data_IF_954763383559
#
_entry.id   IF_954763383559
#
_cell.length_a   1.000
_cell.length_b   1.000
_cell.length_c   1.000
_cell.angle_alpha   90.00
_cell.angle_beta   90.00
_cell.angle_gamma   90.00
#
_symmetry.space_group_name_H-M   'P 1'
#
loop_
_entity.id
_entity.type
_entity.pdbx_description
1 polymer ?
#
# COMPACT_ATOMS: atom_id res chain seq x y z
N UNK A 1 -11.17 -17.27 -13.11
CA UNK A 1 -10.13 -15.91 -14.04
C UNK A 1 -9.91 -16.73 -15.07
N UNK A 2 -10.83 -16.86 -16.16
CA UNK A 2 -10.55 -17.43 -17.24
C UNK A 2 -9.75 -17.16 -18.66
N UNK A 3 -8.86 -16.28 -18.22
CA UNK A 3 -7.38 -15.95 -18.61
C UNK A 3 -6.44 -17.17 -18.91
N UNK A 4 -4.99 -16.98 -19.49
CA UNK A 4 -4.72 -18.06 -19.99
C UNK A 4 -3.03 -17.54 -19.54
N UNK A 5 -2.28 -19.09 -19.66
CA UNK A 5 -0.65 -19.02 -19.03
C UNK A 5 -0.07 -19.18 -20.25
N UNK A 6 0.89 -18.65 -20.82
CA UNK A 6 2.19 -19.10 -21.68
C UNK A 6 3.56 -19.16 -21.75
N UNK A 7 4.31 -19.52 -21.90
CA UNK A 7 5.77 -19.58 -21.64
C UNK A 7 6.74 -19.31 -23.23
N UNK A 8 7.81 -18.48 -23.36
CA UNK A 8 8.77 -18.24 -24.45
C UNK A 8 9.94 -18.52 -23.74
N UNK A 9 10.49 -19.45 -24.38
CA UNK A 9 11.86 -19.68 -23.41
C UNK A 9 13.29 -19.85 -24.76
N UNK A 10 14.56 -19.50 -24.36
CA UNK A 10 15.53 -20.02 -24.96
C UNK A 10 16.65 -20.51 -24.26
N UNK A 11 17.44 -21.72 -24.36
CA UNK A 11 18.46 -22.15 -23.68
C UNK A 11 19.79 -20.76 -23.38
N UNK A 12 19.68 -20.53 -22.60
CA UNK A 12 21.26 -19.50 -22.34
C UNK A 12 20.91 -17.94 -22.58
N UNK A 13 19.57 -17.56 -22.97
CA UNK A 13 18.65 -16.05 -22.95
C UNK A 13 17.55 -16.14 -21.76
N UNK A 14 17.42 -17.30 -21.31
CA UNK A 14 16.00 -17.35 -20.32
C UNK A 14 14.84 -17.72 -20.98
N UNK A 15 13.71 -17.28 -19.74
CA UNK A 15 12.69 -17.62 -20.10
C UNK A 15 11.22 -16.34 -19.77
N UNK A 16 10.59 -16.13 -20.13
CA UNK A 16 8.95 -15.11 -20.46
C UNK A 16 8.09 -15.92 -20.11
N UNK A 17 7.69 -15.60 -18.98
CA UNK A 17 6.19 -16.51 -18.46
C UNK A 17 5.43 -15.36 -18.50
N UNK A 18 3.81 -15.08 -19.29
CA UNK A 18 3.03 -14.20 -19.78
C UNK A 18 1.53 -14.92 -19.04
N UNK A 19 0.98 -14.47 -17.88
CA UNK A 19 -0.28 -14.64 -17.64
C UNK A 19 -0.99 -13.47 -17.98
N UNK A 20 -2.48 -14.09 -18.55
CA UNK A 20 -3.25 -13.26 -18.44
C UNK A 20 -4.61 -13.81 -17.74
N UNK A 21 -5.40 -12.78 -17.09
CA UNK A 21 -7.08 -12.74 -16.50
C UNK A 21 -8.08 -11.56 -16.92
N UNK A 22 -8.80 -12.58 -17.10
CA UNK A 22 -9.84 -11.91 -17.04
C UNK A 22 -10.52 -11.52 -16.13
N UNK A 23 -10.30 -10.13 -15.07
CA UNK A 23 -10.86 -9.43 -14.42
C UNK A 23 -12.28 -8.12 -15.01
N UNK A 24 -12.92 -8.07 -14.42
CA UNK A 24 -14.25 -6.90 -14.68
C UNK A 24 -13.69 -5.53 -14.66
N UNK A 25 -13.61 -5.20 -15.39
CA UNK A 25 -13.00 -3.48 -15.33
C UNK A 25 -13.83 -2.16 -14.74
N UNK A 26 -13.60 -2.01 -13.18
CA UNK A 26 -14.41 -1.26 -12.57
C UNK A 26 -13.61 0.27 -13.03
N UNK A 27 -14.31 1.13 -13.94
CA UNK A 27 -14.16 2.07 -14.55
C UNK A 27 -14.24 3.01 -13.19
N UNK A 28 -13.22 3.27 -12.79
CA UNK A 28 -12.75 4.67 -12.26
C UNK A 28 -11.46 4.77 -11.96
N UNK A 29 -10.90 5.44 -13.18
CA UNK A 29 -9.79 6.53 -13.16
C UNK A 29 -10.86 7.22 -12.53
N UNK A 30 -9.92 7.30 -11.01
CA UNK A 30 -9.90 8.71 -10.39
C UNK A 30 -8.85 9.40 -11.34
N UNK A 31 -9.06 10.24 -11.96
CA UNK A 31 -8.09 11.44 -12.37
C UNK A 31 -7.97 11.79 -10.89
N UNK A 32 -6.59 11.83 -10.62
CA UNK A 32 -5.81 12.38 -9.42
C UNK A 32 -5.97 14.11 -9.83
N UNK A 33 -7.67 14.71 -9.68
CA UNK A 33 -7.82 15.80 -9.10
C UNK A 33 -7.91 15.76 -7.74
N UNK A 34 -5.99 16.16 -7.23
CA UNK A 34 -6.17 16.36 -6.26
C UNK A 34 -7.08 17.97 -5.95
N UNK A 35 -8.46 17.79 -6.34
CA UNK A 35 -9.17 18.81 -5.39
C UNK A 35 -9.24 18.72 -4.13
N UNK A 36 -8.47 19.82 -3.46
CA UNK A 36 -8.67 19.83 -2.55
C UNK A 36 -10.19 20.06 -1.63
N UNK A 37 -10.74 18.60 -1.37
CA UNK A 37 -11.68 18.88 -0.78
C UNK A 37 -11.20 19.01 1.02
N UNK A 38 -12.07 20.16 1.09
CA UNK A 38 -11.87 20.17 2.76
C UNK A 38 -12.91 19.91 3.17
N UNK A 39 -12.83 18.28 2.89
CA UNK A 39 -13.57 17.25 3.92
C UNK A 39 -12.80 16.78 5.18
N UNK A 40 -12.56 16.86 6.02
CA UNK A 40 -11.79 16.87 7.16
C UNK A 40 -11.78 15.27 7.10
N UNK A 41 -10.92 14.84 6.84
CA UNK A 41 -10.65 13.18 6.88
C UNK A 41 -11.02 12.72 8.29
N UNK A 42 -12.05 11.39 7.96
CA UNK A 42 -12.47 11.27 9.41
C UNK A 42 -11.55 10.41 9.95
N UNK A 43 -11.63 10.20 11.07
CA UNK A 43 -10.55 9.67 12.42
C UNK A 43 -10.06 8.34 11.46
N UNK A 44 -9.02 7.93 11.12
CA UNK A 44 -8.56 6.72 9.67
C UNK A 44 -7.36 6.13 10.75
N UNK A 45 -7.09 4.84 10.72
CA UNK A 45 -6.47 3.89 11.17
C UNK A 45 -5.32 3.80 9.76
N UNK A 46 -4.05 4.09 10.68
CA UNK A 46 -3.03 4.53 10.17
C UNK A 46 -1.96 3.62 10.89
N UNK A 47 -0.99 2.36 9.87
CA UNK A 47 0.04 1.79 9.99
C UNK A 47 1.26 2.63 9.41
N UNK A 48 1.87 3.24 10.51
CA UNK A 48 3.22 3.76 10.76
C UNK A 48 4.19 2.54 10.77
N UNK A 49 5.05 2.78 9.44
CA UNK A 49 6.27 2.06 9.41
C UNK A 49 7.74 2.92 9.28
N UNK A 50 8.20 3.01 10.91
CA UNK A 50 9.37 3.92 11.27
C UNK A 50 10.47 2.63 11.64
N UNK A 51 11.68 3.15 11.51
CA UNK A 51 13.00 1.97 11.98
C UNK A 51 13.14 3.08 13.41
N UNK A 52 13.08 4.00 13.30
CA UNK A 52 13.81 5.14 14.46
C UNK A 52 12.62 5.55 15.13
N UNK A 53 13.36 5.27 16.42
CA UNK A 53 12.32 5.14 17.64
C UNK A 53 11.60 6.69 17.66
N UNK A 54 12.54 7.76 17.89
CA UNK A 54 12.22 9.14 18.27
C UNK A 54 11.12 9.49 16.97
N UNK A 55 11.75 9.04 15.87
CA UNK A 55 10.56 9.42 14.55
C UNK A 55 9.16 8.65 15.24
N UNK A 56 9.29 7.40 15.06
CA UNK A 56 8.03 6.65 15.59
C UNK A 56 7.14 7.91 16.19
N UNK A 57 7.75 8.23 17.77
CA UNK A 57 7.35 9.02 18.71
C UNK A 57 6.92 10.60 18.46
N UNK A 58 7.32 10.74 16.82
CA UNK A 58 7.17 12.67 16.84
C UNK A 58 5.63 12.11 15.69
N UNK A 59 5.66 11.62 15.24
CA UNK A 59 5.08 10.85 13.76
C UNK A 59 3.43 10.53 14.36
N UNK A 60 3.80 9.28 15.41
CA UNK A 60 2.62 9.05 16.37
C UNK A 60 1.61 9.81 16.94
N UNK A 61 2.47 11.00 17.67
CA UNK A 61 1.96 12.08 18.91
C UNK A 61 0.93 12.99 17.51
N UNK A 62 1.71 13.04 16.13
CA UNK A 62 1.16 14.40 15.21
C UNK A 62 -0.34 13.68 15.01
N UNK A 63 -0.19 12.18 14.38
CA UNK A 63 -1.38 11.66 13.74
C UNK A 63 -2.01 10.94 15.07
N UNK A 64 -2.03 10.90 16.00
CA UNK A 64 -3.19 11.18 17.13
C UNK A 64 -3.85 12.03 17.58
N UNK A 65 -3.18 13.31 17.53
CA UNK A 65 -3.46 14.78 17.45
C UNK A 65 -4.40 15.28 16.69
N UNK A 66 -4.36 14.30 15.69
CA UNK A 66 -5.62 14.67 13.97
C UNK A 66 -6.51 13.79 14.52
N UNK A 67 -6.45 12.67 15.38
CA UNK A 67 -8.08 11.72 15.64
C UNK A 67 -7.73 10.86 15.09
N UNK A 68 -6.19 10.68 14.67
CA UNK A 68 -5.70 9.05 14.10
C UNK A 68 -6.10 8.10 14.77
N UNK A 69 -6.15 6.81 14.63
CA UNK A 69 -6.01 5.87 15.42
C UNK A 69 -4.36 5.22 14.58
N UNK A 70 -3.33 5.21 15.41
CA UNK A 70 -2.00 4.82 14.77
C UNK A 70 -1.52 3.51 15.80
N UNK A 71 -0.96 2.11 14.42
CA UNK A 71 -0.16 1.08 14.86
C UNK A 71 1.18 1.39 14.17
N UNK A 72 1.79 0.84 14.88
CA UNK A 72 2.91 1.00 14.35
C UNK A 72 4.02 -0.57 14.40
N UNK A 73 4.72 -0.51 13.29
CA UNK A 73 6.00 -1.58 12.91
C UNK A 73 7.31 -1.03 12.55
N UNK A 74 8.46 -1.73 12.84
CA UNK A 74 9.69 -0.84 12.92
C UNK A 74 10.66 -1.93 11.47
N UNK A 75 9.30 -2.28 10.75
CA UNK A 75 10.00 -2.83 9.39
C UNK A 75 8.59 -3.27 8.66
N UNK A 76 9.13 -3.20 7.47
CA UNK A 76 7.57 -3.97 6.85
C UNK A 76 7.78 -5.40 6.53
N UNK A 77 8.46 -5.57 7.15
CA UNK A 77 7.77 -7.16 7.62
C UNK A 77 7.31 -7.18 9.06
N UNK A 78 7.54 -6.85 9.68
CA UNK A 78 7.30 -6.61 11.04
C UNK A 78 5.61 -6.36 11.37
N UNK A 79 4.67 -6.92 12.03
CA UNK A 79 3.40 -7.20 12.26
C UNK A 79 2.48 -5.76 12.94
N UNK A 80 2.01 -5.12 12.74
CA UNK A 80 1.28 -4.07 13.64
C UNK A 80 1.25 -4.46 15.39
N UNK A 81 2.23 -3.79 15.84
CA UNK A 81 1.99 -3.84 17.21
C UNK A 81 3.13 -4.73 17.74
N UNK A 82 4.44 -4.91 17.02
CA UNK A 82 5.45 -5.84 17.01
C UNK A 82 6.40 -4.41 17.36
N UNK A 83 6.32 -4.07 18.46
CA UNK A 83 7.86 -2.98 18.87
C UNK A 83 9.02 -3.86 18.77
#
# INVERSE_FOLDING_TARGET
MGGDISVTSQPGKGATFTLTVHAPAIAEEVEDTLAEDDMPLPALNVLLVEDIELNVIVARSVLEKLGNSVDVAMTGKARAGDV
#
